data_IF_584192120733
#
_entry.id   IF_584192120733
#
_cell.length_a   1.000
_cell.length_b   1.000
_cell.length_c   1.000
_cell.angle_alpha   90.00
_cell.angle_beta   90.00
_cell.angle_gamma   90.00
#
_symmetry.space_group_name_H-M   'P 1'
#
loop_
_entity.id
_entity.type
_entity.pdbx_description
1 polymer ?
#
# COMPACT_ATOMS: atom_id res chain seq x y z
N UNK A 1 23.77 -14.02 3.72
CA UNK A 1 22.99 -13.15 4.77
C UNK A 1 22.70 -13.59 5.74
N UNK A 2 22.58 -12.78 6.75
CA UNK A 2 22.20 -13.22 8.14
C UNK A 2 20.71 -13.17 8.19
N UNK A 3 19.88 -14.37 8.62
CA UNK A 3 18.79 -14.65 9.32
C UNK A 3 18.52 -13.88 10.59
N UNK A 4 17.83 -12.27 10.31
CA UNK A 4 17.00 -11.71 11.41
C UNK A 4 15.95 -12.30 11.68
N UNK A 5 15.58 -12.77 12.37
CA UNK A 5 14.24 -13.05 13.34
C UNK A 5 13.42 -12.45 14.05
N UNK A 6 12.16 -12.08 14.06
CA UNK A 6 11.84 -11.34 15.02
C UNK A 6 10.45 -12.12 15.69
N UNK A 7 10.19 -11.77 16.86
CA UNK A 7 8.63 -12.69 17.74
C UNK A 7 7.51 -12.00 17.03
N UNK A 8 6.39 -13.01 16.86
CA UNK A 8 5.07 -12.49 15.95
C UNK A 8 4.48 -11.04 17.12
N UNK A 9 4.75 -11.59 18.40
CA UNK A 9 4.89 -10.34 19.35
C UNK A 9 5.34 -9.14 19.45
N UNK A 10 6.56 -8.90 18.78
CA UNK A 10 6.78 -7.63 18.07
C UNK A 10 6.31 -6.63 17.21
N UNK A 11 5.77 -7.52 16.17
CA UNK A 11 5.47 -7.20 14.43
C UNK A 11 4.73 -5.70 14.86
N UNK A 12 3.72 -5.91 15.91
CA UNK A 12 2.89 -4.35 16.03
C UNK A 12 3.51 -3.72 16.34
N UNK A 13 4.56 -3.45 17.25
CA UNK A 13 6.32 -2.49 17.03
C UNK A 13 6.50 -2.39 16.57
N UNK A 14 7.25 -3.37 15.43
CA UNK A 14 8.33 -2.98 14.52
C UNK A 14 7.16 -2.18 13.16
N UNK A 15 5.84 -2.58 12.74
CA UNK A 15 4.78 -1.73 12.01
C UNK A 15 4.34 -0.52 12.42
N UNK A 16 4.33 -0.05 14.25
CA UNK A 16 3.93 1.06 14.35
C UNK A 16 5.61 2.16 14.10
N UNK A 17 6.64 1.82 14.51
CA UNK A 17 7.44 2.09 13.78
C UNK A 17 8.11 2.00 12.36
N UNK A 18 7.57 1.62 11.24
CA UNK A 18 7.52 1.66 10.18
C UNK A 18 6.38 2.95 9.62
N UNK A 19 5.69 2.91 10.42
CA UNK A 19 3.91 3.54 10.04
C UNK A 19 4.85 5.29 10.57
N UNK A 20 5.82 5.54 11.07
CA UNK A 20 6.43 6.74 11.20
C UNK A 20 7.03 7.36 9.30
N UNK A 21 7.21 6.46 8.98
CA UNK A 21 7.87 7.06 7.40
C UNK A 21 7.30 6.47 5.85
N UNK A 22 6.43 5.15 6.50
CA UNK A 22 5.82 4.77 5.65
C UNK A 22 4.30 4.17 5.47
N UNK A 23 3.21 4.70 4.38
CA UNK A 23 1.80 3.82 4.38
C UNK A 23 2.15 2.46 4.51
N UNK A 24 1.59 1.64 5.75
CA UNK A 24 2.11 0.85 5.95
C UNK A 24 0.89 0.21 5.21
N UNK A 25 0.79 -1.02 4.36
CA UNK A 25 -0.73 -2.34 4.02
C UNK A 25 -0.53 -3.68 4.31
N UNK A 26 -1.29 -4.29 5.08
CA UNK A 26 -1.20 -5.21 6.17
C UNK A 26 -1.96 -6.11 4.91
N UNK A 27 -2.26 -7.32 5.17
CA UNK A 27 -3.73 -8.23 4.29
C UNK A 27 -4.41 -8.14 5.86
N UNK A 28 -6.09 -7.46 5.57
CA UNK A 28 -6.74 -7.13 5.60
C UNK A 28 -8.22 -8.36 5.21
N UNK A 29 -9.12 -8.97 6.03
CA UNK A 29 -10.31 -9.15 5.40
C UNK A 29 -11.87 -8.71 5.88
N UNK A 30 -11.99 -7.75 5.58
CA UNK A 30 -13.82 -7.59 4.97
C UNK A 30 -14.88 -8.88 4.52
N UNK A 31 -15.48 -9.08 5.28
CA UNK A 31 -16.75 -9.80 4.70
C UNK A 31 -16.35 -11.39 4.38
N UNK A 32 -15.11 -11.75 4.45
CA UNK A 32 -14.54 -13.14 4.19
C UNK A 32 -13.66 -13.25 3.00
N UNK A 33 -13.42 -11.87 2.57
CA UNK A 33 -12.88 -11.97 1.01
C UNK A 33 -11.33 -11.18 1.59
N UNK A 34 -10.29 -11.91 1.45
CA UNK A 34 -8.80 -11.05 1.56
C UNK A 34 -8.32 -10.22 0.53
N UNK A 35 -7.89 -9.05 1.12
CA UNK A 35 -7.17 -7.79 0.49
C UNK A 35 -5.92 -7.10 1.01
N UNK A 36 -5.29 -6.45 0.66
CA UNK A 36 -4.29 -5.56 1.58
C UNK A 36 -5.51 -4.38 1.22
N UNK A 37 -4.65 -3.67 2.83
CA UNK A 37 -5.57 -2.17 2.97
C UNK A 37 -4.40 -1.63 3.93
N UNK A 38 -4.63 -0.49 3.98
CA UNK A 38 -4.05 0.26 5.18
C UNK A 38 -4.11 -0.22 6.06
N UNK A 39 -2.67 -0.13 7.66
CA UNK A 39 -2.57 -1.20 8.61
C UNK A 39 -3.53 0.38 9.90
N UNK A 40 -4.54 -0.23 10.59
CA UNK A 40 -5.07 0.63 11.56
C UNK A 40 -4.36 0.99 12.89
N UNK A 41 -3.17 0.53 12.80
CA UNK A 41 -1.84 0.73 13.98
C UNK A 41 -1.94 -0.58 14.74
N UNK A 42 -2.80 -1.30 15.24
CA UNK A 42 -3.04 -2.51 15.97
C UNK A 42 -3.14 -3.72 15.88
N UNK A 43 -3.72 -4.00 14.47
CA UNK A 43 -4.34 -5.23 14.29
C UNK A 43 -3.02 -6.16 13.68
N UNK A 44 -2.94 -7.12 14.19
CA UNK A 44 -2.16 -8.13 13.42
C UNK A 44 -2.67 -9.72 13.76
N UNK A 45 -3.58 -9.63 13.69
CA UNK A 45 -4.28 -11.08 13.39
C UNK A 45 -4.09 -11.58 12.19
N UNK A 46 -3.65 -11.37 10.76
CA UNK A 46 -3.67 -11.71 9.84
C UNK A 46 -2.32 -12.48 9.24
N UNK A 47 -1.22 -12.61 10.89
CA UNK A 47 -0.56 -13.21 11.34
C UNK A 47 -0.91 -14.88 11.03
N UNK A 48 -1.92 -15.00 11.81
CA UNK A 48 -2.33 -16.40 11.67
C UNK A 48 -3.10 -17.02 10.66
N UNK A 49 -3.79 -16.56 9.81
CA UNK A 49 -4.91 -16.82 8.76
C UNK A 49 -4.59 -16.64 7.89
N UNK A 50 -3.72 -15.37 7.49
CA UNK A 50 -3.54 -14.73 6.17
C UNK A 50 -2.74 -15.94 5.16
N UNK A 51 -3.10 -16.45 4.23
CA UNK A 51 -2.69 -17.63 3.43
C UNK A 51 -2.00 -16.55 1.53
N UNK A 52 -3.33 -16.12 1.20
CA UNK A 52 -3.22 -15.50 0.08
C UNK A 52 -4.62 -14.27 -0.36
N UNK A 53 -3.84 -13.30 -0.86
CA UNK A 53 -5.19 -12.25 -1.52
C UNK A 53 -5.93 -12.90 -2.15
N UNK A 54 -6.86 -12.42 -2.75
CA UNK A 54 -8.47 -12.82 -3.69
C UNK A 54 -8.16 -11.44 -5.32
N UNK A 55 -7.90 -10.35 -4.18
CA UNK A 55 -7.19 -9.23 -4.91
C UNK A 55 -6.00 -8.66 -5.03
N UNK A 56 -4.90 -9.04 -6.22
CA UNK A 56 -3.86 -9.14 -6.29
C UNK A 56 -3.12 -7.45 -5.63
N UNK A 57 -2.22 -7.29 -4.76
CA UNK A 57 -1.43 -6.27 -4.73
C UNK A 57 -1.39 -4.89 -5.54
N UNK A 58 -0.91 -5.25 -6.45
CA UNK A 58 -1.07 -4.11 -8.19
C UNK A 58 -2.34 -3.28 -7.90
N UNK A 59 -3.43 -3.72 -7.18
CA UNK A 59 -3.94 -2.57 -6.74
C UNK A 59 -3.85 -1.29 -6.15
N UNK A 60 -3.10 -1.57 -5.13
CA UNK A 60 -2.24 -0.26 -4.41
C UNK A 60 -1.28 0.63 -5.08
N UNK A 61 -0.81 0.16 -5.99
CA UNK A 61 0.01 0.69 -7.15
C UNK A 61 -0.66 1.39 -8.34
N UNK A 62 -1.60 0.92 -8.23
CA UNK A 62 -2.33 1.08 -9.55
C UNK A 62 -3.86 0.95 -9.62
N UNK A 63 -4.37 1.48 -8.79
CA UNK A 63 -5.91 2.32 -8.21
C UNK A 63 -7.01 2.30 -9.63
N UNK A 64 -7.88 1.85 -9.56
CA UNK A 64 -8.74 1.65 -10.80
C UNK A 64 -9.72 3.54 -10.81
N UNK A 65 -9.39 4.30 -9.69
CA UNK A 65 -9.59 5.97 -10.03
C UNK A 65 -8.20 6.53 -9.59
N UNK A 66 -8.12 7.89 -10.10
CA UNK A 66 -7.22 8.54 -9.48
C UNK A 66 -7.59 10.04 -9.12
N UNK A 67 -7.27 10.04 -8.22
CA UNK A 67 -7.70 12.03 -7.86
C UNK A 67 -7.29 12.78 -8.69
N UNK A 68 -7.73 13.49 -9.65
CA UNK A 68 -6.91 14.40 -10.50
C UNK A 68 -6.94 15.89 -9.53
N UNK A 69 -7.93 16.57 -8.87
CA UNK A 69 -8.22 17.56 -8.37
C UNK A 69 -9.03 17.42 -7.46
N UNK A 70 -9.03 18.01 -6.23
CA UNK A 70 -10.22 18.43 -5.25
C UNK A 70 -10.66 19.92 -5.06
N UNK A 71 -11.60 20.24 -4.85
CA UNK A 71 -12.55 21.62 -5.00
C UNK A 71 -13.48 21.77 -4.05
N UNK A 72 -13.04 22.95 -3.49
CA UNK A 72 -14.21 23.94 -2.45
C UNK A 72 -14.57 24.88 -2.81
N UNK A 73 -15.92 25.51 -2.54
CA UNK A 73 -16.75 26.97 -2.91
C UNK A 73 -16.30 27.05 -1.22
N UNK A 74 -16.12 28.58 -1.87
CA UNK A 74 -16.03 29.44 -1.05
C UNK A 74 -17.04 30.58 -1.25
N UNK A 75 -17.53 31.34 -0.18
CA UNK A 75 -18.75 32.55 -0.84
C UNK A 75 -18.42 33.27 -2.07
N UNK A 76 -16.93 33.39 -2.48
CA UNK A 76 -16.95 34.06 -3.91
C UNK A 76 -15.79 33.41 -4.70
N UNK A 77 -15.49 32.35 -4.69
CA UNK A 77 -14.15 31.61 -4.85
C UNK A 77 -14.43 29.80 -5.37
N UNK A 78 -14.06 29.87 -6.01
CA UNK A 78 -13.50 28.32 -5.94
C UNK A 78 -11.89 27.79 -5.27
N UNK A 79 -11.47 27.23 -4.57
CA UNK A 79 -10.51 26.83 -4.20
C UNK A 79 -9.92 25.08 -4.65
N UNK A 80 -9.20 25.10 -6.06
CA UNK A 80 -8.70 23.86 -6.38
C UNK A 80 -7.35 23.34 -5.98
N UNK A 81 -7.48 21.98 -4.96
CA UNK A 81 -6.50 21.63 -4.19
C UNK A 81 -5.50 20.32 -5.39
N UNK A 82 -4.90 19.88 -5.79
CA UNK A 82 -4.20 19.11 -6.52
C UNK A 82 -3.98 18.39 -5.87
N UNK A 83 -4.03 16.42 -5.91
CA UNK A 83 -3.48 15.70 -4.97
C UNK A 83 -1.70 15.95 -4.63
N UNK A 84 -1.58 15.27 -3.49
CA UNK A 84 0.02 16.33 -3.66
C UNK A 84 0.73 14.63 -4.36
N UNK A 85 1.87 15.49 -4.94
CA UNK A 85 2.80 14.79 -5.88
C UNK A 85 3.69 13.45 -5.23
N UNK A 86 3.73 13.76 -3.82
CA UNK A 86 4.53 13.09 -2.89
C UNK A 86 3.77 12.13 -2.36
N UNK A 87 3.26 11.02 -2.53
CA UNK A 87 2.70 10.08 -2.17
C UNK A 87 3.74 9.54 -0.54
N UNK A 88 3.28 9.13 0.75
CA UNK A 88 3.93 8.77 1.57
C UNK A 88 4.48 7.39 0.54
N UNK A 89 5.84 6.71 1.14
CA UNK A 89 6.11 5.93 0.89
C UNK A 89 5.58 4.60 1.23
N UNK A 90 5.56 3.41 0.31
CA UNK A 90 4.66 2.78 0.77
C UNK A 90 5.37 1.32 1.14
N UNK A 91 4.67 0.37 1.69
CA UNK A 91 5.39 -0.60 2.68
C UNK A 91 4.64 -1.71 2.72
N UNK A 92 4.36 -2.51 1.71
CA UNK A 92 3.44 -3.91 2.01
C UNK A 92 3.90 -5.09 2.91
N UNK A 93 3.51 -5.38 3.85
CA UNK A 93 3.20 -6.26 4.92
C UNK A 93 2.88 -7.43 4.50
N UNK A 94 3.49 -9.19 4.59
CA UNK A 94 3.10 -10.67 3.72
C UNK A 94 2.66 -10.41 2.46
N UNK A 95 3.04 -10.09 1.27
CA UNK A 95 3.11 -9.85 0.24
C UNK A 95 3.53 -11.22 -0.21
N UNK A 96 2.67 -12.23 -1.45
CA UNK A 96 3.04 -13.35 -1.38
C UNK A 96 4.52 -13.34 -2.45
N UNK A 97 5.40 -14.10 -2.57
CA UNK A 97 6.28 -14.21 -3.51
C UNK A 97 6.64 -13.87 -4.80
N UNK A 98 4.95 -14.70 -5.19
CA UNK A 98 5.12 -14.50 -6.92
C UNK A 98 4.52 -12.92 -7.10
N UNK A 99 3.78 -12.43 -6.47
CA UNK A 99 3.16 -10.67 -6.31
C UNK A 99 3.86 -9.95 -6.34
N UNK A 100 5.28 -9.99 -5.45
CA UNK A 100 6.33 -9.96 -4.97
C UNK A 100 7.00 -9.56 -6.85
N UNK A 101 7.38 -10.70 -7.28
CA UNK A 101 8.07 -10.78 -8.88
C UNK A 101 7.22 -10.13 -9.46
N UNK A 102 6.11 -10.16 -9.64
CA UNK A 102 4.86 -9.97 -10.34
C UNK A 102 5.36 -8.11 -10.29
N UNK A 103 5.29 -8.04 -10.32
CA UNK A 103 5.19 -6.44 -9.36
C UNK A 103 6.85 -5.79 -9.60
N UNK A 104 7.99 -6.83 -9.89
CA UNK A 104 8.96 -6.27 -10.24
C UNK A 104 9.22 -6.28 -11.91
N UNK A 105 8.33 -7.19 -11.95
CA UNK A 105 8.19 -7.54 -13.92
C UNK A 105 7.52 -6.11 -14.02
N UNK A 106 6.36 -5.84 -13.82
CA UNK A 106 5.51 -4.59 -13.97
C UNK A 106 6.39 -3.33 -14.25
N UNK A 107 6.93 -3.10 -13.00
CA UNK A 107 8.12 -1.90 -13.14
C UNK A 107 8.60 -1.68 -14.15
N UNK A 108 8.94 -2.64 -14.95
CA UNK A 108 9.85 -2.42 -15.98
C UNK A 108 9.37 -1.97 -17.22
N UNK A 109 7.38 -2.50 -17.09
CA UNK A 109 6.74 -1.92 -18.40
C UNK A 109 7.00 -0.27 -17.96
N UNK A 110 6.67 0.27 -17.03
CA UNK A 110 6.62 1.76 -16.67
C UNK A 110 7.53 2.57 -16.37
N UNK A 111 8.81 1.29 -16.67
CA UNK A 111 10.38 2.35 -16.56
C UNK A 111 10.45 2.72 -17.99
N UNK A 112 10.55 4.00 -18.33
CA UNK A 112 10.35 5.04 -19.22
C UNK A 112 11.21 4.60 -20.35
N UNK A 113 10.54 3.94 -21.43
CA UNK A 113 10.45 3.36 -22.65
C UNK A 113 10.58 4.98 -23.47
N UNK A 114 9.83 6.03 -22.85
CA UNK A 114 9.49 6.90 -23.86
C UNK A 114 9.47 7.66 -23.34
N UNK A 115 10.01 9.10 -23.40
CA UNK A 115 9.30 10.66 -22.40
C UNK A 115 8.27 11.12 -23.25
N UNK A 116 6.89 11.32 -22.56
CA UNK A 116 6.04 11.92 -23.57
C UNK A 116 6.08 13.27 -23.88
N UNK A 117 6.06 13.54 -24.86
CA UNK A 117 6.91 14.96 -25.27
C UNK A 117 6.24 15.99 -25.10
#
# INVERSE_FOLDING_TARGET
>A
MANKKINKKNIAKLLGDWSKEFTVFVPWRETGIATMAGWDGKNTSFLDWYRNTIVPPKAIFFPPMEEMFSFQKDKQSYHIELPSPDGQKQLLFGIRPCDANAMAILDKTFEDAYEDP
#
